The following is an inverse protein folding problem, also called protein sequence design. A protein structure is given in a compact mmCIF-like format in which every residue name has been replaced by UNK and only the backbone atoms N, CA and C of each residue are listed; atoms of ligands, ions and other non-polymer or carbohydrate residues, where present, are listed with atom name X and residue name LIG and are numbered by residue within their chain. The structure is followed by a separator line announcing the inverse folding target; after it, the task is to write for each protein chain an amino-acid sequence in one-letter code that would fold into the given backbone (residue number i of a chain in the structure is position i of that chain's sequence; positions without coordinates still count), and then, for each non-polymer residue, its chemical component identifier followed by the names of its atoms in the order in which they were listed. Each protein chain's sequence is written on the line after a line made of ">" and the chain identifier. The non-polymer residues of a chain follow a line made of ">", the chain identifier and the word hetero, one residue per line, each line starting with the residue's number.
data_IF_682037840536
#
_entry.id   IF_682037840536
#
_cell.length_a   1.000
_cell.length_b   1.000
_cell.length_c   1.000
_cell.angle_alpha   90.00
_cell.angle_beta   90.00
_cell.angle_gamma   90.00
#
_symmetry.space_group_name_H-M   'P 1'
#
loop_
_entity.id
_entity.type
_entity.pdbx_description
1 polymer ?
#
# COMPACT_ATOMS: atom_id res chain seq x y z
N UNK A 1 -10.44 12.83 -12.17
CA UNK A 1 -10.73 11.51 -12.49
C UNK A 1 -11.94 11.65 -12.50
N UNK A 2 -12.66 10.58 -13.60
CA UNK A 2 -14.17 10.39 -13.88
C UNK A 2 -14.53 8.94 -13.62
N UNK A 3 -15.54 8.54 -13.34
CA UNK A 3 -16.27 7.26 -13.63
C UNK A 3 -17.12 6.80 -14.70
N UNK A 4 -17.13 6.14 -15.94
CA UNK A 4 -17.34 5.93 -16.83
C UNK A 4 -18.19 4.99 -16.51
N UNK A 5 -19.81 4.77 -17.14
CA UNK A 5 -20.43 3.60 -17.04
C UNK A 5 -20.75 2.40 -18.15
N UNK A 6 -19.94 3.78 -19.21
CA UNK A 6 -20.66 2.39 -20.89
C UNK A 6 -19.63 3.51 -21.75
N UNK A 7 -19.35 3.05 -22.58
CA UNK A 7 -18.13 3.25 -24.17
C UNK A 7 -18.64 4.51 -24.76
N UNK A 8 -20.05 5.06 -24.42
CA UNK A 8 -19.95 6.83 -25.17
C UNK A 8 -20.00 7.55 -24.00
N UNK A 9 -19.93 7.23 -23.03
CA UNK A 9 -19.11 8.04 -21.88
C UNK A 9 -17.73 8.44 -21.75
N UNK A 10 -17.18 7.41 -22.10
CA UNK A 10 -15.50 6.67 -22.37
C UNK A 10 -15.34 7.55 -23.52
N UNK A 11 -15.85 7.74 -24.77
CA UNK A 11 -15.15 8.83 -25.92
C UNK A 11 -15.38 10.20 -25.90
N UNK A 12 -16.87 10.80 -24.52
CA UNK A 12 -16.56 11.70 -24.39
C UNK A 12 -15.46 12.28 -23.70
N UNK A 13 -15.62 11.51 -22.60
CA UNK A 13 -14.30 11.98 -21.57
C UNK A 13 -12.96 11.69 -22.24
N UNK A 14 -12.50 11.24 -23.29
CA UNK A 14 -11.38 10.30 -23.71
C UNK A 14 -10.90 12.10 -24.62
N UNK A 15 -12.21 12.34 -25.15
CA UNK A 15 -12.22 13.64 -26.28
C UNK A 15 -11.40 15.21 -25.34
N UNK A 16 -12.46 15.07 -24.30
CA UNK A 16 -12.11 16.03 -23.15
C UNK A 16 -10.60 15.72 -22.75
N UNK A 17 -10.20 15.23 -22.23
CA UNK A 17 -9.18 14.93 -21.15
C UNK A 17 -8.00 14.82 -22.82
N UNK A 18 -8.19 14.20 -23.59
CA UNK A 18 -6.50 14.72 -24.80
C UNK A 18 -6.47 15.94 -24.40
N UNK A 19 -8.07 16.67 -25.02
CA UNK A 19 -7.76 18.12 -25.04
C UNK A 19 -6.72 18.95 -23.51
N UNK A 20 -7.71 18.67 -23.01
CA UNK A 20 -6.76 19.17 -21.35
C UNK A 20 -5.46 18.67 -21.02
N UNK A 21 -5.21 17.72 -21.97
CA UNK A 21 -3.44 17.23 -21.54
C UNK A 21 -2.99 16.79 -22.89
N UNK A 22 -2.86 17.17 -23.69
CA UNK A 22 -2.45 17.03 -25.59
C UNK A 22 -0.85 16.41 -25.57
N UNK A 23 0.15 16.68 -24.23
CA UNK A 23 1.37 16.17 -24.75
C UNK A 23 1.39 14.82 -23.65
N UNK A 24 0.64 14.41 -23.00
CA UNK A 24 0.62 13.33 -21.75
C UNK A 24 -0.45 12.04 -22.20
N UNK A 25 -0.70 10.63 -21.95
CA UNK A 25 -1.47 9.96 -22.55
C UNK A 25 -2.29 9.78 -21.47
N UNK A 26 -3.49 9.35 -21.41
CA UNK A 26 -4.87 9.36 -20.50
C UNK A 26 -4.77 7.97 -20.15
N UNK A 27 -4.90 7.74 -18.94
CA UNK A 27 -5.12 6.67 -18.37
C UNK A 27 -6.43 6.21 -18.10
N UNK A 28 -6.57 5.20 -18.63
CA UNK A 28 -7.79 4.32 -18.20
C UNK A 28 -7.83 3.03 -17.52
N UNK A 29 -8.04 2.95 -16.64
CA UNK A 29 -8.40 1.65 -15.78
C UNK A 29 -9.86 1.57 -15.28
N UNK A 30 -9.88 0.08 -15.35
CA UNK A 30 -11.25 -0.69 -14.14
C UNK A 30 -11.32 0.10 -13.10
N UNK A 31 -12.50 0.54 -12.76
CA UNK A 31 -12.87 1.04 -11.33
C UNK A 31 -13.01 -0.58 -10.76
N UNK A 32 -12.64 0.08 -9.65
CA UNK A 32 -12.98 -1.07 -8.30
C UNK A 32 -13.34 -0.84 -7.03
N UNK A 33 -14.56 -1.44 -6.45
CA UNK A 33 -15.12 -0.99 -5.61
C UNK A 33 -14.82 -2.41 -4.46
N UNK A 34 -14.46 -2.24 -3.13
CA UNK A 34 -13.83 -2.83 -2.00
C UNK A 34 -13.40 -2.22 -0.85
N UNK A 35 -12.46 -3.14 -0.54
CA UNK A 35 -11.83 -2.36 1.16
C UNK A 35 -10.50 -2.11 0.47
N UNK A 36 -10.16 -0.54 0.80
CA UNK A 36 -9.03 -0.24 0.44
C UNK A 36 -8.06 -0.97 1.94
N UNK A 37 -6.93 -0.76 1.60
CA UNK A 37 -5.85 -1.58 2.13
C UNK A 37 -4.15 -0.23 1.91
N UNK A 38 -3.73 -0.02 2.80
CA UNK A 38 -2.25 0.12 2.90
C UNK A 38 -1.40 -0.72 3.29
N UNK A 39 -0.02 -0.86 2.91
CA UNK A 39 0.86 -1.72 3.20
C UNK A 39 1.47 -0.84 3.51
N UNK A 40 3.08 -0.48 4.62
CA UNK A 40 3.94 0.12 4.62
C UNK A 40 4.95 -0.94 4.58
N UNK A 41 6.43 -1.21 4.25
CA UNK A 41 6.98 -2.31 4.35
C UNK A 41 8.51 -1.57 4.13
N UNK A 42 9.46 -2.29 4.57
CA UNK A 42 10.59 -1.93 4.44
C UNK A 42 11.54 -3.75 4.11
N UNK A 43 12.62 -3.02 3.05
CA UNK A 43 13.11 -4.33 2.66
C UNK A 43 14.59 -3.85 2.43
N UNK A 44 15.35 -4.76 2.59
CA UNK A 44 17.08 -4.58 2.20
C UNK A 44 17.53 -5.22 1.38
N UNK A 45 16.43 -5.96 0.35
CA UNK A 45 17.27 -6.21 -0.91
C UNK A 45 17.01 -7.75 -0.78
N UNK A 46 16.62 -8.67 0.05
CA UNK A 46 16.71 -9.97 0.57
C UNK A 46 15.47 -10.61 1.48
N UNK A 47 15.58 -9.37 2.18
CA UNK A 47 14.58 -9.32 3.49
C UNK A 47 13.70 -8.47 3.36
N UNK A 48 11.91 -9.07 3.42
CA UNK A 48 10.66 -7.90 3.65
C UNK A 48 10.20 -7.66 5.03
N UNK A 49 10.33 -6.57 5.46
CA UNK A 49 9.47 -6.88 6.64
C UNK A 49 8.25 -6.14 6.34
N UNK A 50 7.26 -6.44 7.33
CA UNK A 50 6.25 -5.47 7.38
C UNK A 50 5.25 -5.12 8.65
N UNK A 51 5.41 -3.92 9.23
CA UNK A 51 5.65 -3.43 10.39
C UNK A 51 4.02 -3.35 10.94
N UNK A 52 3.09 -2.96 9.46
CA UNK A 52 1.82 -2.87 9.54
C UNK A 52 1.65 -3.12 8.24
N UNK A 53 -0.13 -3.25 8.46
CA UNK A 53 -1.23 -3.37 7.18
C UNK A 53 -1.86 -2.56 7.85
N UNK A 54 -2.87 -1.41 7.31
CA UNK A 54 -3.84 -0.47 7.71
C UNK A 54 -5.25 -0.70 6.49
N UNK A 55 -5.91 -0.72 7.45
CA UNK A 55 -7.35 -1.11 6.37
C UNK A 55 -8.10 -0.01 6.68
N UNK A 56 -8.84 0.81 5.70
CA UNK A 56 -9.40 2.06 5.50
C UNK A 56 -10.56 2.43 5.54
N UNK A 57 -11.71 2.70 6.48
CA UNK A 57 -12.47 2.76 7.03
C UNK A 57 -13.90 3.42 5.21
N UNK A 58 -13.03 4.40 4.50
CA UNK A 58 -13.54 4.72 3.63
C UNK A 58 -13.48 3.50 1.99
N UNK A 59 -14.24 3.34 1.41
CA UNK A 59 -14.56 2.76 0.22
C UNK A 59 -13.09 3.05 -0.62
N UNK A 60 -12.74 2.10 -1.44
CA UNK A 60 -12.03 2.17 -2.30
C UNK A 60 -12.18 3.74 -3.27
N UNK A 61 -11.24 5.43 -3.71
CA UNK A 61 -11.49 5.81 -4.32
C UNK A 61 -11.41 7.21 -3.63
N UNK A 62 -11.14 7.05 -2.35
CA UNK A 62 -11.24 8.25 -1.48
C UNK A 62 -9.74 8.01 -1.38
N UNK A 63 -9.25 9.96 -1.59
CA UNK A 63 -7.74 9.88 -1.37
C UNK A 63 -6.99 9.30 0.19
N UNK A 64 -6.41 8.67 0.08
CA UNK A 64 -5.63 8.03 1.34
C UNK A 64 -5.10 9.39 2.40
N UNK A 65 -4.95 10.69 2.35
CA UNK A 65 -4.88 11.22 2.38
C UNK A 65 -5.91 12.01 3.72
N UNK A 66 -6.87 11.71 2.90
CA UNK A 66 -8.26 11.92 3.24
C UNK A 66 -9.07 11.37 4.30
N UNK A 67 -8.59 9.68 3.99
CA UNK A 67 -9.51 8.49 4.85
C UNK A 67 -8.48 8.49 6.15
N UNK A 68 -9.70 7.50 6.92
CA UNK A 68 -9.40 7.42 8.21
C UNK A 68 -9.34 5.57 7.87
N UNK A 69 -8.20 5.21 8.61
CA UNK A 69 -7.08 3.86 8.43
C UNK A 69 -7.25 3.42 10.15
N UNK A 70 -7.64 2.05 10.06
CA UNK A 70 -7.04 1.28 10.94
C UNK A 70 -6.08 0.21 11.31
N UNK A 71 -5.77 0.20 12.46
CA UNK A 71 -4.34 -0.93 12.77
C UNK A 71 -5.16 -1.45 13.95
N UNK A 72 -4.55 -2.96 14.17
CA UNK A 72 -4.47 -3.83 13.05
C UNK A 72 -6.03 -4.02 11.89
N UNK A 73 -6.15 -4.30 10.88
CA UNK A 73 -7.17 -4.54 9.89
C UNK A 73 -7.92 -5.74 10.73
N UNK A 74 -9.46 -5.18 11.26
CA UNK A 74 -10.65 -5.47 11.75
C UNK A 74 -11.51 -6.27 10.60
N UNK A 75 -11.76 -6.62 9.22
CA UNK A 75 -12.17 -6.97 8.49
C UNK A 75 -11.62 -7.52 7.60
N UNK A 76 -10.88 -8.08 7.88
CA UNK A 76 -9.60 -9.02 7.01
C UNK A 76 -9.76 -10.52 7.17
N UNK A 77 -9.60 -10.76 5.99
CA UNK A 77 -9.30 -12.30 6.29
C UNK A 77 -8.27 -12.68 6.62
N UNK A 78 -8.05 -14.04 6.84
CA UNK A 78 -6.57 -14.42 7.24
C UNK A 78 -6.11 -15.17 5.70
N UNK A 79 -6.76 -15.85 4.93
CA UNK A 79 -6.38 -15.55 2.94
C UNK A 79 -5.92 -14.17 2.55
N UNK A 80 -6.79 -13.30 3.42
CA UNK A 80 -6.74 -12.08 2.12
C UNK A 80 -5.12 -11.40 3.00
N UNK A 81 -5.31 -11.56 4.89
CA UNK A 81 -3.97 -10.77 5.13
C UNK A 81 -2.42 -11.94 4.08
N UNK A 82 -2.82 -13.26 4.35
CA UNK A 82 -1.87 -14.03 3.63
C UNK A 82 -1.66 -13.46 2.11
N UNK A 83 -2.60 -13.32 1.47
CA UNK A 83 -2.15 -12.85 0.02
C UNK A 83 -1.87 -11.44 -0.20
N UNK A 84 -2.16 -10.45 0.97
CA UNK A 84 -1.52 -9.21 0.91
C UNK A 84 0.17 -9.18 1.32
N UNK A 85 0.57 -9.90 2.30
CA UNK A 85 1.78 -10.15 2.75
C UNK A 85 2.78 -11.15 1.30
N UNK A 86 2.31 -11.92 0.42
CA UNK A 86 3.05 -12.50 -0.53
C UNK A 86 3.26 -11.67 -1.65
N UNK A 87 1.78 -11.10 -1.37
CA UNK A 87 2.06 -9.41 -2.82
C UNK A 87 3.22 -8.23 -2.31
N UNK A 88 3.40 -8.25 -1.12
CA UNK A 88 4.00 -6.96 -0.59
C UNK A 88 5.74 -7.63 -0.58
N UNK A 89 5.44 -8.89 -0.30
CA UNK A 89 6.91 -9.18 -0.55
C UNK A 89 7.52 -9.37 -2.18
N UNK A 90 7.06 -9.84 -3.02
CA UNK A 90 6.82 -10.02 -4.05
C UNK A 90 7.51 -8.85 -5.04
N UNK A 91 6.70 -8.06 -4.58
CA UNK A 91 6.75 -6.29 -4.92
C UNK A 91 7.68 -5.91 -4.70
N UNK A 92 8.46 -5.77 -3.26
CA UNK A 92 9.55 -5.43 -3.02
C UNK A 92 10.52 -6.17 -3.20
N UNK A 93 11.24 -7.25 -3.71
CA UNK A 93 11.84 -8.08 -3.97
C UNK A 93 11.64 -7.35 -5.86
N UNK A 94 11.01 -7.99 -6.67
CA UNK A 94 10.40 -8.39 -7.87
C UNK A 94 10.98 -6.31 -8.05
N UNK A 95 10.76 -5.41 -7.93
CA UNK A 95 11.34 -3.94 -8.15
C UNK A 95 12.82 -3.69 -7.15
N UNK A 96 13.41 -4.89 -6.99
CA UNK A 96 14.87 -4.66 -6.43
C UNK A 96 14.48 -3.53 -5.61
N UNK A 97 13.54 -3.05 -4.55
CA UNK A 97 13.45 -1.94 -2.92
C UNK A 97 14.36 -2.27 -2.35
N UNK A 98 15.59 -1.39 -1.22
CA UNK A 98 16.26 -1.07 -0.58
C UNK A 98 15.56 0.33 -0.21
N UNK A 99 15.32 0.42 1.73
CA UNK A 99 14.96 0.92 2.42
C UNK A 99 12.93 0.93 2.06
N UNK A 100 12.25 2.07 2.17
CA UNK A 100 10.99 2.12 2.34
C UNK A 100 9.75 1.82 1.05
N UNK A 101 9.18 1.29 1.15
CA UNK A 101 7.62 0.70 0.09
C UNK A 101 6.56 0.61 1.00
N UNK A 102 5.74 1.44 0.08
CA UNK A 102 4.23 1.50 0.50
C UNK A 102 3.18 1.27 -0.67
N UNK A 103 2.86 0.14 -0.50
CA UNK A 103 1.61 -0.18 -1.78
C UNK A 103 -0.14 -0.02 -1.07
N UNK A 104 -0.48 0.39 -1.70
CA UNK A 104 -2.13 0.78 -1.86
C UNK A 104 -2.77 -0.65 -2.55
N UNK A 105 -3.56 -1.21 -2.09
CA UNK A 105 -4.30 -2.31 -2.61
C UNK A 105 -5.57 -1.99 -2.01
N UNK A 106 -6.75 -2.77 -3.09
CA UNK A 106 -8.18 -3.01 -3.26
C UNK A 106 -8.68 -4.64 -3.36
N UNK A 107 -9.36 -4.89 -2.02
CA UNK A 107 -9.91 -6.40 -1.89
C UNK A 107 -11.15 -6.21 -2.32
N UNK A 108 -11.59 -6.65 -3.78
CA UNK A 108 -12.55 -6.56 -4.20
C UNK A 108 -13.48 -7.91 -3.86
N UNK A 109 -14.53 -8.19 -4.61
CA UNK A 109 -15.18 -9.42 -4.42
C UNK A 109 -14.64 -10.96 -5.22
N UNK A 110 -13.65 -10.60 -6.32
CA UNK A 110 -13.29 -11.81 -6.92
C UNK A 110 -11.93 -11.43 -7.08
N UNK A 111 -11.18 -10.64 -5.98
CA UNK A 111 -9.16 -10.45 -5.54
C UNK A 111 -8.88 -10.01 -5.00
N UNK A 112 -7.93 -9.69 -4.44
CA UNK A 112 -6.88 -8.42 -3.76
C UNK A 112 -5.98 -8.17 -5.17
N UNK A 113 -6.10 -6.63 -5.44
CA UNK A 113 -5.69 -5.92 -6.83
C UNK A 113 -4.70 -4.87 -5.69
N UNK A 114 -3.77 -4.78 -6.67
CA UNK A 114 -2.77 -3.79 -6.44
C UNK A 114 -2.95 -1.99 -7.13
N UNK A 115 -3.29 -0.86 -6.29
CA UNK A 115 -3.80 -0.22 -7.24
C UNK A 115 -2.46 0.89 -7.43
N UNK A 116 -1.46 1.03 -6.40
CA UNK A 116 0.00 1.73 -7.04
C UNK A 116 1.29 1.25 -5.89
N UNK A 117 2.26 1.24 -6.00
CA UNK A 117 3.64 0.77 -5.13
C UNK A 117 4.35 1.99 -5.53
N UNK A 118 4.29 2.42 -4.46
CA UNK A 118 5.43 4.02 -3.89
C UNK A 118 6.46 3.43 -3.27
N UNK A 119 7.84 3.31 -4.19
CA UNK A 119 9.20 3.18 -3.78
C UNK A 119 9.88 4.49 -2.34
N UNK A 120 8.93 4.86 -1.61
CA UNK A 120 9.38 5.71 -0.74
C UNK A 120 8.68 5.85 0.55
N UNK A 121 8.80 6.54 1.40
CA UNK A 121 8.15 6.81 2.47
C UNK A 121 6.45 7.17 2.26
N UNK A 122 5.64 6.97 3.31
CA UNK A 122 4.29 7.39 3.28
C UNK A 122 4.28 7.90 4.58
N UNK A 123 3.06 8.67 4.40
CA UNK A 123 2.25 9.30 5.88
C UNK A 123 2.10 8.83 6.61
N UNK A 124 1.86 7.16 6.54
CA UNK A 124 1.60 6.15 7.79
C UNK A 124 2.96 5.51 8.07
N UNK A 125 4.32 6.01 7.63
CA UNK A 125 5.17 5.11 8.24
C UNK A 125 5.21 5.98 9.93
N UNK A 126 4.88 7.26 10.21
CA UNK A 126 5.31 8.08 11.61
C UNK A 126 4.50 7.42 12.24
N UNK A 127 3.04 6.97 12.14
CA UNK A 127 1.94 6.26 12.55
C UNK A 127 2.16 4.97 13.10
N UNK A 128 2.85 4.42 12.14
CA UNK A 128 2.91 2.55 12.11
C UNK A 128 4.33 2.86 13.19
N UNK A 129 5.32 3.18 13.20
CA UNK A 129 6.48 3.44 13.87
C UNK A 129 6.54 4.00 15.21
N UNK A 130 5.71 4.35 15.62
CA UNK A 130 5.36 4.79 16.96
C UNK A 130 4.16 3.70 17.57
N UNK A 131 3.12 2.99 16.85
CA UNK A 131 1.97 2.19 17.50
C UNK A 131 3.14 0.88 17.30
N UNK A 132 3.55 0.37 16.64
CA UNK A 132 4.39 -1.20 16.92
C UNK A 132 5.42 -0.69 17.70
N UNK A 133 6.57 0.25 17.77
CA UNK A 133 8.09 0.35 18.50
C UNK A 133 9.08 -0.35 17.83
N UNK A 134 8.24 -0.13 16.25
CA UNK A 134 9.48 -0.58 15.10
C UNK A 134 9.66 1.13 14.53
N UNK A 135 11.17 1.02 14.58
CA UNK A 135 11.69 2.39 14.37
C UNK A 135 11.72 2.18 12.57
N UNK A 136 10.88 2.22 11.64
CA UNK A 136 10.75 2.30 9.85
C UNK A 136 11.63 3.24 9.43
N UNK A 137 11.98 4.07 9.58
CA UNK A 137 12.83 5.14 9.01
C UNK A 137 14.23 4.82 9.49
N UNK A 138 14.74 4.48 10.09
CA UNK A 138 15.87 4.42 10.98
C UNK A 138 16.57 2.88 10.26
N UNK A 139 15.20 1.51 9.98
CA UNK A 139 15.33 0.62 9.91
C UNK A 139 15.97 1.09 8.05
N UNK A 140 15.16 1.32 7.78
CA UNK A 140 15.18 1.51 6.13
C UNK A 140 16.65 2.37 5.92
N UNK A 141 17.34 3.31 6.33
CA UNK A 141 17.71 4.17 6.53
C UNK A 141 19.18 3.09 6.54
N UNK A 142 19.55 2.29 7.33
CA UNK A 142 20.40 1.30 7.52
C UNK A 142 20.36 0.29 6.59
N UNK A 143 19.34 -0.37 5.95
CA UNK A 143 19.28 -0.41 4.90
C UNK A 143 19.98 -0.74 3.89
N UNK A 144 19.46 1.09 3.74
CA UNK A 144 20.09 1.88 2.63
C UNK A 144 21.40 1.69 2.19
N UNK A 145 21.97 1.62 3.71
CA UNK A 145 23.46 1.94 4.13
C UNK A 145 24.18 0.57 3.76
N UNK A 146 23.25 -0.41 3.45
CA UNK A 146 23.91 -2.32 3.34
C UNK A 146 23.87 -3.05 4.31
N UNK A 147 23.15 -2.64 5.75
CA UNK A 147 23.19 -3.58 6.80
C UNK A 147 21.38 -4.59 6.34
N UNK A 148 21.78 -5.75 7.10
CA UNK A 148 20.84 -6.67 7.12
C UNK A 148 19.85 -6.32 7.80
N UNK A 149 18.58 -6.25 7.43
CA UNK A 149 17.27 -7.07 9.08
C UNK A 149 17.40 -7.92 9.37
N UNK A 150 17.63 -9.07 9.12
CA UNK A 150 17.94 -9.93 9.53
C UNK A 150 18.93 -9.81 10.86
N UNK A 151 19.99 -9.34 10.74
CA UNK A 151 21.18 -8.60 11.35
C UNK A 151 20.71 -7.79 12.84
N UNK A 152 19.39 -7.40 12.20
CA UNK A 152 19.14 -6.42 12.98
C UNK A 152 17.86 -6.94 14.18
N UNK A 153 17.43 -8.47 13.86
CA UNK A 153 16.64 -9.24 14.32
C UNK A 153 15.69 -9.22 14.25
N UNK A 154 15.32 -8.87 12.83
CA UNK A 154 14.08 -9.02 12.09
C UNK A 154 14.09 -10.26 11.29
N UNK A 155 12.39 -11.01 10.76
CA UNK A 155 12.00 -11.87 10.53
C UNK A 155 11.38 -11.34 9.28
N UNK A 156 11.57 -12.20 7.83
CA UNK A 156 10.50 -11.70 6.85
C UNK A 156 9.09 -11.74 6.94
N UNK A 157 8.42 -10.99 6.40
CA UNK A 157 7.14 -11.12 6.53
C UNK A 157 6.09 -9.94 7.67
N UNK A 158 4.91 -10.46 8.00
CA UNK A 158 4.21 -9.15 9.16
C UNK A 158 4.97 -9.43 10.24
N UNK A 159 5.25 -8.63 11.15
CA UNK A 159 5.70 -8.52 12.31
C UNK A 159 4.47 -8.45 13.42
N UNK A 160 4.24 -9.37 14.12
CA UNK A 160 4.06 -9.09 15.53
C UNK A 160 2.84 -8.04 15.74
N UNK A 161 1.79 -8.08 16.05
CA UNK A 161 0.65 -6.72 16.05
C UNK A 161 0.73 -6.39 17.70
N UNK A 162 0.65 -4.84 17.61
CA UNK A 162 0.69 -4.06 18.64
C UNK A 162 -0.55 -4.40 19.63
N UNK A 163 -0.43 -4.24 20.59
CA UNK A 163 -1.30 -4.78 21.39
C UNK A 163 -3.02 -3.51 21.74
N UNK A 164 -3.39 -3.95 20.77
CA UNK A 164 -5.06 -2.65 20.64
C UNK A 164 -5.44 -2.67 19.12
N UNK A 165 -6.38 -1.29 19.18
CA UNK A 165 -6.68 -0.73 17.86
C UNK A 165 -6.67 0.64 18.10
N UNK A 166 -5.99 0.75 17.06
CA UNK A 166 -5.32 2.03 16.69
C UNK A 166 -5.97 3.01 15.06
N UNK A 167 -5.95 3.89 15.62
CA UNK A 167 -7.27 4.91 14.50
C UNK A 167 -6.29 6.29 13.58
N UNK A 168 -5.97 6.02 13.08
CA UNK A 168 -5.01 7.59 11.97
C UNK A 168 -6.14 7.87 11.24
N UNK A 169 -6.80 9.17 11.67
CA UNK A 169 -7.63 10.21 11.26
C UNK A 169 -6.54 11.36 10.21
#
# INVERSE_FOLDING_TARGET
>A
MEIVDNDKELENYMTQAVKASPEHPVLVDRYLTGKEIEVDAICDGETVIIPGIMEHIERAGVHSGDSIAVYPPQTLTEDELTTLEDYTIKLAKGLNIIGLINIQFVIAHDGVYVLEVNPRSSRTVPFLSKITDIPMAQLAMRAIIGEKLTDMGYQEGVQPYAEGVFVKA
#
